data_IF_082832341400
#
_entry.id   IF_082832341400
#
_cell.length_a   1.000
_cell.length_b   1.000
_cell.length_c   1.000
_cell.angle_alpha   90.00
_cell.angle_beta   90.00
_cell.angle_gamma   90.00
#
_symmetry.space_group_name_H-M   'P 1'
#
loop_
_entity.id
_entity.type
_entity.pdbx_description
1 polymer ?
#
# COMPACT_ATOMS: atom_id res chain seq x y z
N UNK A 1 1.69 7.41 37.99
CA UNK A 1 2.10 8.36 38.93
C UNK A 1 3.32 9.13 37.94
N UNK A 2 3.41 9.85 37.43
CA UNK A 2 4.26 10.99 37.01
C UNK A 2 5.65 10.46 36.16
N UNK A 3 6.02 9.81 35.82
CA UNK A 3 7.18 10.46 35.10
C UNK A 3 7.71 11.78 34.50
N UNK A 4 8.83 12.33 35.65
CA UNK A 4 9.13 13.74 35.82
C UNK A 4 9.86 14.44 34.70
N UNK A 5 8.88 15.35 33.95
CA UNK A 5 9.48 16.15 32.70
C UNK A 5 11.20 16.78 32.83
N UNK A 6 11.70 16.10 32.71
CA UNK A 6 13.22 17.30 32.74
C UNK A 6 13.64 17.97 31.51
N UNK A 7 12.97 19.44 32.10
CA UNK A 7 13.30 20.36 31.32
C UNK A 7 14.79 20.83 31.19
N UNK A 8 15.58 20.54 30.54
CA UNK A 8 17.21 20.81 30.68
C UNK A 8 17.34 22.31 29.76
N UNK A 9 17.83 23.00 31.26
CA UNK A 9 17.89 24.24 30.85
C UNK A 9 19.13 24.82 29.85
N UNK A 10 18.52 25.59 28.64
CA UNK A 10 19.93 26.40 27.56
C UNK A 10 20.47 27.43 28.28
N UNK A 11 21.57 26.37 28.39
CA UNK A 11 23.02 27.72 29.24
C UNK A 11 23.54 28.04 28.05
N UNK A 12 23.13 29.50 27.74
CA UNK A 12 24.10 30.22 26.68
C UNK A 12 25.40 30.27 27.27
N UNK A 13 26.35 29.60 26.90
CA UNK A 13 27.81 30.41 26.80
C UNK A 13 28.45 30.41 25.39
N UNK A 14 29.11 31.55 25.04
CA UNK A 14 29.29 32.21 24.04
C UNK A 14 30.11 31.89 22.84
N UNK A 15 29.93 31.80 22.10
CA UNK A 15 30.95 31.52 20.33
C UNK A 15 32.19 32.28 20.68
N UNK A 16 32.95 31.16 20.19
CA UNK A 16 34.15 32.27 19.49
C UNK A 16 33.75 31.68 17.69
N UNK A 17 34.02 32.62 16.80
CA UNK A 17 33.63 32.00 15.74
C UNK A 17 35.15 31.27 15.04
N UNK A 18 34.74 30.23 14.82
CA UNK A 18 36.07 29.78 13.61
C UNK A 18 35.70 29.17 12.37
N UNK A 19 36.31 29.71 11.44
CA UNK A 19 36.07 29.08 9.90
C UNK A 19 36.56 27.64 9.81
N UNK A 20 35.68 26.88 9.27
CA UNK A 20 36.16 25.64 8.84
C UNK A 20 34.28 24.87 8.32
N UNK A 21 34.07 25.40 7.13
CA UNK A 21 33.37 24.43 5.58
C UNK A 21 33.43 23.06 5.84
N UNK A 22 32.62 21.87 6.41
CA UNK A 22 32.62 20.30 5.09
C UNK A 22 32.62 19.36 6.36
N UNK A 23 31.97 19.59 7.41
CA UNK A 23 31.26 18.44 8.20
C UNK A 23 30.10 18.37 8.51
N UNK A 24 28.80 18.10 7.41
CA UNK A 24 27.62 17.25 7.90
C UNK A 24 27.52 16.63 9.32
N UNK A 25 26.98 17.12 9.89
CA UNK A 25 27.00 16.77 11.67
C UNK A 25 26.46 15.46 11.72
N UNK A 26 27.58 14.31 11.96
CA UNK A 26 27.28 13.00 12.18
C UNK A 26 26.72 12.76 13.43
N UNK A 27 25.72 13.92 14.00
CA UNK A 27 24.79 13.48 15.22
C UNK A 27 23.36 13.44 14.86
N UNK A 28 23.40 14.25 13.29
CA UNK A 28 22.45 14.26 12.72
C UNK A 28 21.70 13.14 11.54
N UNK A 29 23.09 12.85 11.37
CA UNK A 29 22.59 11.75 10.49
C UNK A 29 22.75 10.27 11.23
N UNK A 30 23.39 9.90 12.58
CA UNK A 30 22.79 8.86 13.26
C UNK A 30 21.66 8.82 13.69
N UNK A 31 20.95 10.52 14.15
CA UNK A 31 19.71 10.09 14.86
C UNK A 31 18.43 9.64 13.60
N UNK A 32 19.03 10.33 12.33
CA UNK A 32 17.97 9.90 11.15
C UNK A 32 17.78 8.34 11.19
N UNK A 33 19.01 7.85 10.80
CA UNK A 33 19.35 6.98 10.68
C UNK A 33 18.42 5.98 12.37
N UNK A 34 18.68 5.76 13.12
CA UNK A 34 17.83 5.45 14.11
C UNK A 34 16.40 5.46 13.95
N UNK A 35 15.73 6.74 13.72
CA UNK A 35 14.97 7.01 13.56
C UNK A 35 13.62 6.47 12.65
N UNK A 36 14.55 5.89 10.98
CA UNK A 36 14.49 5.29 10.21
C UNK A 36 14.47 3.79 10.51
N UNK A 37 15.24 3.39 11.33
CA UNK A 37 15.25 1.91 11.52
C UNK A 37 13.66 1.62 13.10
N UNK A 38 13.80 2.53 13.73
CA UNK A 38 12.84 2.07 14.16
C UNK A 38 11.28 2.71 13.72
N UNK A 39 11.25 3.65 13.04
CA UNK A 39 9.65 3.37 12.19
C UNK A 39 9.86 2.00 11.49
N UNK A 40 11.08 1.84 10.74
CA UNK A 40 11.12 0.36 9.80
C UNK A 40 10.86 -0.82 10.80
N UNK A 41 11.31 -1.13 11.98
CA UNK A 41 10.91 -1.78 13.02
C UNK A 41 9.28 -2.59 12.80
N UNK A 42 8.81 -1.03 13.68
CA UNK A 42 7.19 -0.81 13.77
C UNK A 42 6.67 -0.98 12.34
N UNK A 43 6.71 -0.59 11.64
CA UNK A 43 6.11 -1.02 9.99
C UNK A 43 6.08 -2.30 9.46
N UNK A 44 7.76 -2.48 9.48
CA UNK A 44 7.66 -4.22 8.82
C UNK A 44 7.03 -4.71 9.46
N UNK A 45 6.35 -5.20 10.78
CA UNK A 45 5.73 -5.83 12.01
C UNK A 45 4.67 -5.83 11.61
N UNK A 46 4.21 -4.64 11.43
CA UNK A 46 2.67 -4.44 11.22
C UNK A 46 2.35 -4.70 9.76
N UNK A 47 3.61 -4.56 9.04
CA UNK A 47 3.36 -5.47 7.30
C UNK A 47 3.51 -6.38 7.14
N UNK A 48 4.14 -7.69 8.24
CA UNK A 48 4.10 -8.98 7.71
C UNK A 48 2.53 -9.52 7.98
N UNK A 49 2.27 -9.23 9.00
CA UNK A 49 0.49 -9.49 8.99
C UNK A 49 -0.43 -8.89 8.80
N UNK A 50 -0.04 -7.92 7.94
CA UNK A 50 -1.10 -7.07 6.72
C UNK A 50 -0.94 -8.10 5.35
N UNK A 51 0.81 -8.20 4.99
CA UNK A 51 1.29 -9.07 3.80
C UNK A 51 0.44 -10.72 3.35
N UNK A 52 0.95 -11.17 5.32
CA UNK A 52 -0.08 -12.94 5.09
C UNK A 52 -1.57 -12.33 5.11
N UNK A 53 -2.66 -11.60 5.41
CA UNK A 53 -4.22 -11.16 4.81
C UNK A 53 -4.12 -11.22 3.59
N UNK A 54 -3.00 -9.95 2.72
CA UNK A 54 -3.35 -9.61 1.63
C UNK A 54 -2.73 -10.91 0.24
N UNK A 55 -1.70 -11.42 0.69
CA UNK A 55 -1.60 -12.96 -0.04
C UNK A 55 -2.99 -13.78 0.10
N UNK A 56 -3.00 -14.00 1.49
CA UNK A 56 -4.25 -14.96 1.63
C UNK A 56 -5.78 -14.07 0.56
N UNK A 57 -5.93 -13.10 0.65
CA UNK A 57 -6.73 -12.03 -0.12
C UNK A 57 -6.95 -12.82 -1.38
N UNK A 58 -5.39 -12.56 -1.70
CA UNK A 58 -5.38 -12.87 -3.19
C UNK A 58 -5.44 -14.25 -3.79
N UNK A 59 -5.09 -15.25 -2.96
CA UNK A 59 -5.38 -16.89 -2.98
C UNK A 59 -6.66 -17.09 -2.94
N UNK A 60 -6.98 -16.45 -2.36
CA UNK A 60 -8.76 -16.92 -2.52
C UNK A 60 -9.65 -16.02 -3.23
N UNK A 61 -8.61 -14.61 -4.34
CA UNK A 61 -9.55 -14.14 -5.55
C UNK A 61 -9.11 -14.85 -6.86
N UNK A 62 -7.84 -15.71 -6.52
CA UNK A 62 -7.43 -16.92 -7.53
C UNK A 62 -7.86 -17.68 -7.88
N UNK A 63 -8.37 -18.58 -6.54
CA UNK A 63 -8.94 -19.93 -6.51
C UNK A 63 -10.33 -19.59 -6.58
N UNK A 64 -11.42 -18.71 -6.25
CA UNK A 64 -12.65 -18.47 -6.77
C UNK A 64 -13.04 -17.82 -8.16
N UNK A 65 -11.82 -17.28 -8.47
CA UNK A 65 -11.48 -16.90 -10.03
C UNK A 65 -11.50 -18.29 -11.09
N UNK A 66 -10.72 -19.33 -10.68
CA UNK A 66 -10.69 -20.99 -11.25
C UNK A 66 -12.27 -21.66 -10.45
N UNK A 67 -12.23 -21.54 -9.76
CA UNK A 67 -13.76 -22.16 -9.77
C UNK A 67 -14.87 -21.68 -10.56
N UNK A 68 -15.00 -20.25 -10.53
CA UNK A 68 -16.04 -19.84 -11.48
C UNK A 68 -15.84 -20.41 -13.17
N UNK A 69 -14.45 -20.50 -13.58
CA UNK A 69 -14.14 -20.44 -14.61
C UNK A 69 -14.70 -22.19 -15.33
N UNK A 70 -13.89 -23.13 -14.11
CA UNK A 70 -14.25 -24.33 -14.04
C UNK A 70 -15.23 -25.15 -13.50
N UNK A 71 -16.14 -24.37 -13.00
CA UNK A 71 -17.69 -25.07 -12.50
C UNK A 71 -18.91 -24.17 -12.72
N UNK A 72 -19.12 -22.95 -13.04
CA UNK A 72 -20.06 -22.25 -13.59
C UNK A 72 -20.38 -21.88 -15.06
N UNK A 73 -19.11 -21.84 -15.87
CA UNK A 73 -19.28 -21.88 -17.26
C UNK A 73 -19.41 -20.55 -17.56
N UNK A 74 -18.80 -19.38 -16.25
CA UNK A 74 -19.06 -18.15 -16.32
C UNK A 74 -17.72 -17.82 -16.30
N UNK A 75 -17.09 -17.77 -18.04
CA UNK A 75 -16.06 -17.46 -18.73
C UNK A 75 -15.76 -16.03 -17.87
N UNK A 76 -16.25 -15.06 -18.22
CA UNK A 76 -16.01 -13.76 -18.26
C UNK A 76 -15.55 -12.97 -16.77
N UNK A 77 -16.75 -13.30 -15.19
CA UNK A 77 -16.34 -13.45 -14.79
C UNK A 77 -15.42 -13.76 -13.94
N UNK A 78 -14.84 -15.24 -14.19
CA UNK A 78 -14.01 -16.20 -13.74
C UNK A 78 -12.40 -15.75 -14.18
N UNK A 79 -12.32 -15.17 -15.84
CA UNK A 79 -11.41 -14.79 -16.19
C UNK A 79 -10.59 -12.86 -15.38
N UNK A 80 -11.87 -12.44 -15.40
CA UNK A 80 -11.89 -11.17 -14.65
C UNK A 80 -11.44 -11.07 -12.77
N UNK A 81 -11.82 -12.21 -12.23
CA UNK A 81 -11.28 -12.38 -10.94
C UNK A 81 -9.63 -13.26 -10.82
N UNK A 82 -8.98 -13.71 -11.87
CA UNK A 82 -7.95 -14.43 -11.88
C UNK A 82 -6.84 -13.00 -12.27
N UNK A 83 -7.52 -12.29 -13.42
CA UNK A 83 -6.72 -10.84 -13.87
C UNK A 83 -6.67 -10.11 -12.76
N UNK A 84 -7.48 -10.09 -12.04
CA UNK A 84 -7.33 -8.97 -10.85
C UNK A 84 -6.53 -9.75 -9.59
N UNK A 85 -6.89 -10.91 -9.63
CA UNK A 85 -5.74 -11.49 -8.40
C UNK A 85 -4.18 -11.50 -8.93
N UNK A 86 -4.27 -11.47 -9.84
CA UNK A 86 -2.62 -11.20 -10.76
C UNK A 86 -2.03 -10.06 -11.01
N UNK A 87 -3.13 -9.11 -10.93
CA UNK A 87 -2.69 -7.60 -10.98
C UNK A 87 -2.62 -7.08 -9.32
N UNK A 88 -3.47 -7.63 -8.56
CA UNK A 88 -2.96 -7.64 -7.05
C UNK A 88 -1.76 -8.00 -6.24
N UNK A 89 -1.45 -9.49 -7.04
CA UNK A 89 -0.54 -9.87 -6.89
C UNK A 89 1.18 -8.85 -7.33
N UNK A 90 1.00 -8.26 -8.31
CA UNK A 90 2.27 -7.79 -8.71
C UNK A 90 1.99 -6.25 -8.12
N UNK A 91 0.97 -5.64 -8.05
CA UNK A 91 1.06 -4.34 -6.98
C UNK A 91 1.42 -5.03 -5.70
N UNK A 92 1.37 -5.82 -5.00
CA UNK A 92 1.66 -6.08 -3.85
C UNK A 92 3.38 -6.60 -3.62
N UNK A 93 3.82 -7.08 -4.59
CA UNK A 93 5.06 -7.54 -5.10
C UNK A 93 5.73 -5.86 -5.07
N UNK A 94 5.58 -5.32 -5.87
CA UNK A 94 6.17 -3.91 -6.07
C UNK A 94 6.66 -2.90 -4.57
N UNK A 95 5.08 -3.24 -3.86
CA UNK A 95 4.97 -2.21 -2.67
C UNK A 95 5.95 -2.75 -1.85
N UNK A 96 6.10 -3.97 -1.63
CA UNK A 96 7.05 -5.01 -0.99
C UNK A 96 8.40 -4.57 -1.49
N UNK A 97 8.73 -4.71 -2.61
CA UNK A 97 10.15 -4.53 -2.76
C UNK A 97 10.98 -2.53 -2.86
N UNK A 98 9.29 -2.13 -3.13
CA UNK A 98 9.89 -0.53 -2.79
C UNK A 98 10.23 -0.34 -0.83
N UNK A 99 9.66 -1.34 -0.46
CA UNK A 99 9.35 -0.68 1.00
C UNK A 99 11.27 -1.48 1.27
N UNK A 100 11.35 -2.66 0.83
CA UNK A 100 12.79 -2.93 1.35
C UNK A 100 13.56 -2.50 0.77
N UNK A 101 13.88 -2.09 -0.33
CA UNK A 101 15.01 -0.92 -1.11
C UNK A 101 15.05 0.20 -0.66
N UNK A 102 14.07 0.63 -0.31
CA UNK A 102 13.81 1.88 0.41
C UNK A 102 13.81 2.79 -0.75
N UNK A 103 12.78 2.66 -1.81
CA UNK A 103 13.02 3.40 -3.12
C UNK A 103 12.13 4.28 -3.40
N UNK A 104 12.09 5.78 -2.83
CA UNK A 104 11.22 6.42 -2.91
C UNK A 104 10.59 6.68 -4.48
N UNK A 105 11.49 6.68 -5.71
CA UNK A 105 10.60 6.54 -7.12
C UNK A 105 9.55 5.31 -7.28
N UNK A 106 10.05 4.12 -6.84
CA UNK A 106 9.23 2.87 -6.98
C UNK A 106 8.05 3.29 -6.26
N UNK A 107 7.65 3.55 -4.99
CA UNK A 107 7.34 4.12 -3.71
C UNK A 107 5.81 4.94 -4.67
N UNK A 108 6.37 5.39 -5.51
CA UNK A 108 5.15 6.81 -5.94
C UNK A 108 4.77 6.21 -7.10
N UNK A 109 5.53 5.59 -8.05
CA UNK A 109 4.33 4.90 -8.83
C UNK A 109 4.16 3.76 -8.79
N UNK A 110 4.14 2.86 -8.01
CA UNK A 110 3.11 1.83 -7.16
C UNK A 110 1.98 3.01 -6.94
N UNK A 111 2.29 4.18 -6.06
CA UNK A 111 0.99 4.83 -5.48
C UNK A 111 -0.13 5.78 -6.69
N UNK A 112 0.57 5.84 -7.68
CA UNK A 112 -0.38 5.77 -8.99
C UNK A 112 -0.65 5.12 -9.38
N UNK A 113 -0.01 3.78 -9.80
CA UNK A 113 -0.90 2.59 -10.75
C UNK A 113 -1.98 1.74 -9.29
N UNK A 114 -1.32 1.79 -8.28
CA UNK A 114 -2.60 1.25 -7.57
C UNK A 114 -4.02 2.23 -7.37
N UNK A 115 -3.65 3.55 -7.20
CA UNK A 115 -4.70 5.01 -7.31
C UNK A 115 -5.78 4.60 -9.04
N UNK A 116 -5.04 4.66 -10.22
CA UNK A 116 -5.62 4.08 -11.32
C UNK A 116 -6.44 3.06 -11.03
N UNK A 117 -5.96 1.76 -10.68
CA UNK A 117 -6.36 1.01 -10.81
C UNK A 117 -7.49 0.96 -9.19
N UNK A 118 -7.69 1.48 -8.72
CA UNK A 118 -8.90 1.97 -7.93
C UNK A 118 -9.66 2.88 -8.17
N UNK A 119 -9.62 3.80 -9.50
CA UNK A 119 -10.75 4.30 -9.98
C UNK A 119 -11.22 3.21 -11.04
N UNK A 120 -10.42 2.46 -12.03
CA UNK A 120 -10.98 1.80 -12.98
C UNK A 120 -12.09 1.07 -12.45
N UNK A 121 -11.54 -0.26 -11.00
CA UNK A 121 -12.04 -0.90 -10.30
C UNK A 121 -13.40 0.01 -9.86
N UNK A 122 -13.56 0.99 -9.30
CA UNK A 122 -14.87 1.52 -9.30
C UNK A 122 -15.76 2.51 -9.86
N UNK A 123 -14.88 2.42 -11.38
CA UNK A 123 -15.61 2.92 -12.34
C UNK A 123 -16.76 1.35 -13.23
N UNK A 124 -15.78 0.61 -12.91
CA UNK A 124 -16.41 -1.09 -13.32
C UNK A 124 -17.45 -1.15 -12.65
N UNK A 125 -17.77 -0.86 -11.38
CA UNK A 125 -18.56 -1.43 -10.23
C UNK A 125 -19.85 -0.60 -10.49
N UNK A 126 -20.19 0.85 -10.85
CA UNK A 126 -20.74 1.67 -11.21
C UNK A 126 -21.42 0.93 -12.42
N UNK A 127 -20.83 1.08 -13.37
CA UNK A 127 -21.42 0.51 -14.71
C UNK A 127 -22.11 -0.93 -14.62
N UNK A 128 -21.27 -1.86 -14.21
CA UNK A 128 -21.84 -3.00 -14.01
C UNK A 128 -23.31 -3.05 -13.03
N UNK A 129 -23.65 -2.24 -12.18
CA UNK A 129 -24.60 -2.04 -11.34
C UNK A 129 -25.60 -1.40 -12.09
N UNK A 130 -25.32 -0.08 -13.07
CA UNK A 130 -26.18 0.95 -13.75
C UNK A 130 -26.72 -0.09 -15.26
N UNK A 131 -25.95 -1.09 -15.62
CA UNK A 131 -26.30 -1.86 -16.76
C UNK A 131 -26.84 -3.33 -16.62
N UNK A 132 -26.66 -3.54 -15.65
CA UNK A 132 -27.07 -5.13 -15.25
C UNK A 132 -28.44 -4.92 -15.65
N UNK A 133 -28.99 -6.16 -16.47
CA UNK A 133 -30.72 -6.54 -17.32
C UNK A 133 -31.22 -7.05 -16.00
N UNK A 134 -32.36 -6.63 -14.96
CA UNK A 134 -32.68 -7.46 -14.06
C UNK A 134 -33.12 -8.74 -14.92
N UNK A 135 -33.36 -9.52 -15.35
CA UNK A 135 -33.82 -10.70 -16.10
C UNK A 135 -32.51 -11.83 -16.04
N UNK A 136 -31.07 -11.12 -16.02
CA UNK A 136 -30.07 -11.98 -15.67
C UNK A 136 -29.79 -12.13 -14.20
N UNK A 137 -30.30 -11.16 -13.23
CA UNK A 137 -29.75 -11.05 -11.59
C UNK A 137 -31.12 -12.82 -10.95
N UNK A 138 -31.78 -12.72 -11.65
CA UNK A 138 -33.26 -14.02 -11.64
C UNK A 138 -32.26 -15.51 -11.29
N UNK A 139 -31.17 -15.53 -12.14
CA UNK A 139 -30.89 -16.51 -11.89
C UNK A 139 -29.46 -16.71 -11.38
N UNK A 140 -29.58 -17.80 -10.47
CA UNK A 140 -28.97 -18.15 -9.01
C UNK A 140 -27.40 -18.01 -9.47
N UNK A 141 -26.84 -18.77 -10.30
CA UNK A 141 -25.48 -18.80 -10.04
C UNK A 141 -25.22 -17.92 -10.75
N UNK A 142 -25.66 -17.10 -11.64
CA UNK A 142 -25.00 -15.61 -11.86
C UNK A 142 -25.28 -14.55 -11.06
N UNK A 143 -26.14 -14.77 -10.39
CA UNK A 143 -26.34 -13.59 -9.13
C UNK A 143 -25.27 -13.91 -8.11
N UNK A 144 -25.33 -15.03 -7.74
CA UNK A 144 -23.92 -15.34 -7.23
C UNK A 144 -22.66 -15.28 -7.47
N UNK A 145 -22.60 -15.81 -8.81
CA UNK A 145 -21.00 -14.46 -9.13
C UNK A 145 -20.72 -13.83 -9.14
N UNK A 146 -21.94 -12.70 -9.57
CA UNK A 146 -22.03 -11.51 -9.76
C UNK A 146 -21.95 -10.45 -8.48
N UNK A 147 -22.60 -11.50 -7.14
CA UNK A 147 -22.37 -10.79 -5.91
C UNK A 147 -20.88 -11.02 -5.22
N UNK A 148 -20.56 -11.98 -5.83
CA UNK A 148 -19.12 -12.08 -5.33
C UNK A 148 -17.93 -11.51 -5.81
N UNK A 149 -18.24 -11.38 -7.14
CA UNK A 149 -17.48 -9.99 -8.30
C UNK A 149 -17.53 -8.49 -7.66
N UNK A 150 -18.83 -8.48 -6.69
CA UNK A 150 -18.64 -6.92 -6.68
C UNK A 150 -18.26 -7.02 -4.93
N UNK A 151 -18.47 -7.84 -4.13
CA UNK A 151 -18.03 -7.79 -3.19
C UNK A 151 -16.48 -7.98 -2.64
N UNK A 152 -15.81 -8.67 -3.94
CA UNK A 152 -14.24 -9.07 -3.82
C UNK A 152 -13.72 -7.80 -4.73
N UNK A 153 -14.36 -6.85 -5.35
CA UNK A 153 -13.82 -5.67 -6.10
C UNK A 153 -14.28 -4.61 -5.07
N UNK A 154 -14.98 -4.42 -4.13
CA UNK A 154 -14.69 -3.51 -3.25
C UNK A 154 -13.70 -3.90 -2.11
N UNK A 155 -13.59 -5.05 -1.63
CA UNK A 155 -12.41 -5.58 -0.80
C UNK A 155 -11.12 -4.91 -1.41
N UNK A 156 -11.02 -5.14 -2.79
CA UNK A 156 -9.62 -5.07 -3.67
C UNK A 156 -9.47 -3.41 -3.75
N UNK A 157 -10.51 -2.80 -4.17
CA UNK A 157 -10.88 -1.21 -4.04
C UNK A 157 -10.02 -0.68 -2.09
N UNK A 158 -10.85 -1.24 -1.72
CA UNK A 158 -10.18 -0.64 0.06
C UNK A 158 -8.42 -0.60 0.07
N UNK A 159 -8.27 -2.46 -0.44
CA UNK A 159 -6.34 -2.32 -0.15
C UNK A 159 -5.74 -1.40 -1.03
N UNK A 160 -6.29 -1.07 -2.80
CA UNK A 160 -5.60 -0.74 -3.49
C UNK A 160 -5.31 0.94 -2.72
N UNK A 161 -6.59 1.47 -2.04
CA UNK A 161 -6.92 2.50 -1.32
C UNK A 161 -5.58 2.76 -0.49
N UNK A 162 -5.88 1.57 0.42
CA UNK A 162 -4.73 1.76 1.76
C UNK A 162 -3.11 1.63 1.38
N UNK A 163 -3.10 0.63 -0.04
CA UNK A 163 -1.60 1.00 -0.13
C UNK A 163 -1.47 2.00 -0.94
N UNK A 164 -2.03 2.85 -2.31
CA UNK A 164 -1.73 4.34 -2.38
C UNK A 164 -1.40 5.10 -1.24
N UNK A 165 -2.53 4.97 -0.36
CA UNK A 165 -2.16 5.69 0.80
C UNK A 165 -0.84 5.86 1.39
N UNK A 166 -0.48 4.24 1.93
CA UNK A 166 0.80 4.16 2.53
C UNK A 166 2.30 3.98 1.91
N UNK A 167 1.89 3.91 0.43
CA UNK A 167 3.18 4.16 -0.74
C UNK A 167 3.29 5.62 -0.72
N UNK A 168 2.25 6.24 -0.54
CA UNK A 168 2.65 7.93 -0.87
C UNK A 168 3.24 7.94 0.42
N UNK A 169 2.73 8.06 1.10
CA UNK A 169 3.45 8.41 3.01
C UNK A 169 4.42 7.79 2.96
N UNK A 170 4.75 6.77 2.85
CA UNK A 170 6.28 5.91 2.60
C UNK A 170 7.39 6.48 1.83
N UNK A 171 7.26 6.92 0.34
CA UNK A 171 7.79 7.51 -0.49
C UNK A 171 8.34 9.07 0.14
N UNK A 172 6.98 9.66 0.65
CA UNK A 172 7.33 10.94 1.28
C UNK A 172 8.71 10.95 1.90
N UNK A 173 8.72 9.98 3.08
CA UNK A 173 9.22 9.91 4.25
C UNK A 173 10.69 9.43 3.99
N UNK A 174 10.90 8.65 3.10
CA UNK A 174 12.17 8.09 2.25
C UNK A 174 12.61 9.87 1.46
N UNK A 175 11.82 10.58 0.69
CA UNK A 175 12.42 11.26 0.19
C UNK A 175 13.23 12.53 0.78
N UNK A 176 12.49 13.06 1.91
CA UNK A 176 12.30 13.42 3.20
C UNK A 176 13.62 13.37 3.87
N UNK A 177 14.10 12.46 4.42
CA UNK A 177 15.63 11.90 4.80
C UNK A 177 16.30 12.02 3.34
N UNK A 178 16.08 11.50 2.27
CA UNK A 178 17.33 11.68 1.54
C UNK A 178 17.66 13.74 1.03
N UNK A 179 16.53 14.17 1.19
CA UNK A 179 16.88 15.66 0.99
C UNK A 179 17.95 16.43 2.12
N UNK A 180 17.47 15.92 3.38
CA UNK A 180 17.65 16.45 4.69
C UNK A 180 19.70 15.56 4.85
N UNK A 181 19.84 14.50 4.15
CA UNK A 181 21.11 14.08 4.11
C UNK A 181 22.08 14.95 2.75
N UNK A 182 21.70 15.16 1.71
CA UNK A 182 21.90 15.81 0.95
C UNK A 182 22.03 16.98 0.77
N UNK A 183 21.06 18.17 1.19
CA UNK A 183 20.77 19.73 1.66
C UNK A 183 21.41 20.07 3.04
#
# INVERSE_FOLDING_TARGET
>A
MLRKKQVTTISTKEQPMNDGDDRAQPEVVFKADELLESKFVIHYRRTEGSALAEAGFCALLLMTGLAEVISYSELLCGYCLICAGILFFCLFLQFYLGVIFNCWPLLICHAFEAGGMFICIFTFLMCSLVLSYPAQIVVTPYRNSLMLTLSSSIITSVLLATFAASSFSRGREVCDVLVTIFF
#
